data_IF_127257232572
#
_entry.id   IF_127257232572
#
_cell.length_a   1.000
_cell.length_b   1.000
_cell.length_c   1.000
_cell.angle_alpha   90.00
_cell.angle_beta   90.00
_cell.angle_gamma   90.00
#
_symmetry.space_group_name_H-M   'P 1'
#
loop_
_entity.id
_entity.type
_entity.pdbx_description
1 polymer ?
#
# COMPACT_ATOMS: atom_id res chain seq x y z
N UNK A 1 31.31 -2.02 -20.79
CA UNK A 1 31.08 -1.13 -19.81
C UNK A 1 30.09 0.34 -20.61
N UNK A 2 29.66 0.12 -22.04
CA UNK A 2 28.89 1.01 -22.59
C UNK A 2 27.19 0.85 -22.19
N UNK A 3 26.66 -0.84 -22.23
CA UNK A 3 25.59 -0.84 -21.95
C UNK A 3 24.97 -0.74 -20.53
N UNK A 4 26.16 -0.36 -19.39
CA UNK A 4 25.40 0.36 -18.04
C UNK A 4 25.13 1.68 -18.02
N UNK A 5 25.98 2.27 -19.50
CA UNK A 5 25.67 4.06 -19.06
C UNK A 5 24.98 3.89 -19.62
N UNK A 6 23.96 3.51 -20.97
CA UNK A 6 22.87 3.96 -21.51
C UNK A 6 21.72 2.97 -20.98
N UNK A 7 21.68 2.16 -20.20
CA UNK A 7 20.91 2.22 -18.98
C UNK A 7 20.48 3.31 -17.57
N UNK A 8 21.88 3.35 -17.66
CA UNK A 8 21.65 4.86 -17.01
C UNK A 8 21.10 5.78 -17.42
N UNK A 9 21.31 6.46 -18.57
CA UNK A 9 20.27 7.53 -18.94
C UNK A 9 19.26 7.49 -19.58
N UNK A 10 18.72 5.91 -19.60
CA UNK A 10 17.02 5.70 -20.27
C UNK A 10 16.86 5.86 -18.61
N UNK A 11 16.62 5.38 -17.53
CA UNK A 11 16.58 5.72 -16.04
C UNK A 11 16.52 7.24 -15.55
N UNK A 12 17.55 8.00 -16.43
CA UNK A 12 17.62 9.48 -15.58
C UNK A 12 16.36 9.79 -16.75
N UNK A 13 16.34 9.72 -18.02
CA UNK A 13 15.41 10.12 -18.82
C UNK A 13 14.08 10.11 -18.37
N UNK A 14 13.71 8.99 -17.97
CA UNK A 14 12.68 8.65 -17.19
C UNK A 14 12.10 9.38 -15.97
N UNK A 15 12.62 9.33 -15.09
CA UNK A 15 13.02 9.96 -13.90
C UNK A 15 12.54 11.18 -14.39
N UNK A 16 13.23 12.10 -15.01
CA UNK A 16 12.92 13.31 -15.66
C UNK A 16 11.22 13.81 -16.16
N UNK A 17 11.16 12.43 -17.03
CA UNK A 17 9.39 13.10 -17.69
C UNK A 17 8.63 12.79 -16.58
N UNK A 18 8.40 11.67 -15.74
CA UNK A 18 7.55 11.50 -15.08
C UNK A 18 7.93 12.62 -13.72
N UNK A 19 9.10 13.25 -12.84
CA UNK A 19 8.61 14.35 -12.33
C UNK A 19 8.35 15.31 -13.12
N UNK A 20 8.77 15.95 -14.00
CA UNK A 20 8.28 16.97 -14.86
C UNK A 20 6.39 17.00 -15.10
N UNK A 21 6.41 15.76 -15.86
CA UNK A 21 4.61 15.51 -15.98
C UNK A 21 3.99 15.73 -14.50
N UNK A 22 3.98 15.61 -13.22
CA UNK A 22 3.93 15.66 -11.84
C UNK A 22 3.95 17.10 -11.79
N UNK A 23 4.76 18.06 -12.39
CA UNK A 23 4.80 19.67 -12.18
C UNK A 23 4.16 20.29 -12.90
N UNK A 24 3.81 19.84 -13.98
CA UNK A 24 2.97 20.37 -15.05
C UNK A 24 1.57 19.98 -14.95
N UNK A 25 1.29 18.73 -14.34
CA UNK A 25 0.27 18.42 -13.90
C UNK A 25 -0.57 19.35 -12.90
N UNK A 26 0.48 19.86 -12.09
CA UNK A 26 0.03 20.48 -10.91
C UNK A 26 -0.12 21.95 -12.02
N UNK A 27 0.53 22.33 -12.17
CA UNK A 27 0.71 23.86 -13.19
C UNK A 27 -0.48 24.32 -13.39
N UNK A 28 -1.33 23.20 -14.83
CA UNK A 28 -2.05 22.80 -15.26
C UNK A 28 -3.48 23.01 -13.94
N UNK A 29 -3.35 22.25 -13.55
CA UNK A 29 -4.59 21.96 -12.32
C UNK A 29 -4.68 23.45 -12.09
N UNK A 30 -3.94 24.04 -11.37
CA UNK A 30 -4.00 25.41 -11.04
C UNK A 30 -4.80 26.66 -11.98
N UNK A 31 -4.28 26.48 -13.19
CA UNK A 31 -4.48 27.16 -14.38
C UNK A 31 -6.12 26.51 -14.62
N UNK A 32 -6.41 25.72 -14.18
CA UNK A 32 -8.02 25.68 -14.42
C UNK A 32 -8.45 24.47 -16.10
N UNK A 33 -6.98 24.10 -16.42
CA UNK A 33 -7.30 24.01 -17.82
C UNK A 33 -7.53 22.25 -17.92
N UNK A 34 -7.10 21.78 -16.99
CA UNK A 34 -7.46 20.13 -16.71
C UNK A 34 -8.22 20.47 -15.17
N UNK A 35 -9.39 19.28 -15.33
CA UNK A 35 -10.44 19.08 -14.23
C UNK A 35 -9.47 17.89 -13.08
N UNK A 36 -10.07 17.90 -11.71
CA UNK A 36 -9.39 17.43 -10.45
C UNK A 36 -9.43 16.06 -10.59
N UNK A 37 -10.16 15.20 -11.54
CA UNK A 37 -10.79 13.95 -11.64
C UNK A 37 -9.39 13.44 -12.30
N UNK A 38 -9.10 14.09 -13.92
CA UNK A 38 -7.90 13.79 -14.21
C UNK A 38 -6.65 14.05 -13.71
N UNK A 39 -6.42 15.15 -13.46
CA UNK A 39 -5.39 15.84 -12.36
C UNK A 39 -4.78 14.70 -11.56
N UNK A 40 -6.06 14.00 -10.32
CA UNK A 40 -6.24 12.89 -9.71
C UNK A 40 -5.21 11.74 -10.33
N UNK A 41 -6.00 11.29 -10.87
CA UNK A 41 -5.28 9.98 -11.59
C UNK A 41 -4.09 10.34 -12.76
N UNK A 42 -3.86 11.40 -13.33
CA UNK A 42 -2.76 11.37 -14.07
C UNK A 42 -1.57 11.16 -13.19
N UNK A 43 -1.41 12.63 -11.56
CA UNK A 43 -0.32 12.47 -11.11
C UNK A 43 -0.20 11.00 -10.12
N UNK A 44 -0.86 9.95 -10.06
CA UNK A 44 -1.54 8.30 -9.47
C UNK A 44 -0.28 8.14 -10.45
N UNK A 45 -0.78 8.04 -11.35
CA UNK A 45 0.02 6.95 -12.53
C UNK A 45 1.43 7.47 -12.95
N UNK A 46 1.53 8.77 -12.70
CA UNK A 46 2.72 9.28 -13.17
C UNK A 46 4.19 9.05 -11.59
N UNK A 47 2.82 8.90 -10.73
CA UNK A 47 4.10 8.39 -9.17
C UNK A 47 4.27 6.93 -8.83
N UNK A 48 3.02 6.00 -9.81
CA UNK A 48 3.11 5.02 -10.03
C UNK A 48 4.35 4.33 -10.91
N UNK A 49 5.04 5.63 -12.35
CA UNK A 49 6.09 4.71 -12.49
C UNK A 49 7.42 5.13 -11.84
N UNK A 50 7.59 6.07 -11.26
CA UNK A 50 8.81 7.07 -10.21
C UNK A 50 8.75 5.27 -8.92
N UNK A 51 7.87 4.67 -8.44
CA UNK A 51 7.58 3.56 -8.03
C UNK A 51 8.36 2.10 -8.39
N UNK A 52 8.04 2.24 -9.91
CA UNK A 52 8.92 1.62 -10.70
C UNK A 52 10.26 1.26 -11.03
N UNK A 53 10.72 2.46 -11.08
CA UNK A 53 12.12 2.74 -11.25
C UNK A 53 12.73 2.76 -9.81
N UNK A 54 12.03 2.54 -8.76
CA UNK A 54 12.95 2.49 -7.58
C UNK A 54 12.78 1.14 -7.47
N UNK A 55 11.89 0.39 -7.79
CA UNK A 55 12.21 -0.99 -7.28
C UNK A 55 12.92 -1.64 -8.45
N UNK A 56 13.23 -1.34 -9.51
CA UNK A 56 14.33 -1.67 -10.66
C UNK A 56 15.87 -1.12 -10.25
N UNK A 57 16.18 0.13 -9.96
CA UNK A 57 17.16 0.56 -9.44
C UNK A 57 17.82 -0.49 -8.21
N UNK A 58 16.03 -0.82 -7.10
CA UNK A 58 16.86 -1.67 -5.92
C UNK A 58 16.86 -2.82 -6.23
N UNK A 59 16.17 -3.56 -7.52
CA UNK A 59 16.88 -4.78 -7.76
C UNK A 59 18.42 -5.08 -8.50
N UNK A 60 19.17 -3.90 -8.64
CA UNK A 60 19.96 -3.48 -9.31
C UNK A 60 21.46 -3.29 -8.22
N UNK A 61 21.13 -2.69 -6.93
CA UNK A 61 21.64 -2.64 -6.25
C UNK A 61 22.28 -0.70 -6.46
N UNK A 62 21.04 -0.33 -6.18
CA UNK A 62 21.13 0.94 -7.62
C UNK A 62 20.15 2.01 -6.34
N UNK A 63 20.47 3.80 -6.00
CA UNK A 63 19.78 4.39 -5.22
C UNK A 63 19.20 5.10 -5.92
N UNK A 64 17.50 5.35 -6.01
CA UNK A 64 17.37 6.68 -6.68
C UNK A 64 17.70 7.86 -6.35
N UNK A 65 17.64 8.22 -4.82
CA UNK A 65 18.09 9.13 -4.44
C UNK A 65 19.70 9.94 -4.85
N UNK A 66 20.75 9.04 -5.44
CA UNK A 66 22.15 9.22 -5.84
C UNK A 66 21.34 9.54 -7.40
N UNK A 67 20.74 8.97 -8.15
CA UNK A 67 20.30 9.67 -9.63
C UNK A 67 19.81 10.98 -9.78
N UNK A 68 18.86 10.87 -8.70
CA UNK A 68 18.37 12.72 -8.50
C UNK A 68 19.33 13.41 -8.11
N UNK A 69 20.03 13.50 -6.97
CA UNK A 69 21.21 13.95 -6.55
C UNK A 69 22.54 14.64 -8.10
N UNK A 70 22.69 13.10 -8.42
CA UNK A 70 23.62 13.72 -9.60
C UNK A 70 22.89 14.01 -11.28
N UNK A 71 21.53 13.89 -10.96
CA UNK A 71 20.54 14.82 -12.09
C UNK A 71 20.53 16.56 -12.17
N UNK A 72 20.87 17.08 -10.04
CA UNK A 72 20.83 18.07 -10.06
C UNK A 72 19.19 18.25 -9.84
N UNK A 73 18.21 17.52 -9.74
CA UNK A 73 16.89 17.31 -9.53
C UNK A 73 16.02 16.93 -8.31
N UNK A 74 16.57 17.51 -6.96
CA UNK A 74 15.96 17.32 -5.79
C UNK A 74 14.80 18.29 -5.75
N UNK A 75 14.78 19.46 -6.19
CA UNK A 75 13.95 20.47 -5.86
C UNK A 75 13.09 20.24 -6.90
N UNK A 76 12.79 19.68 -7.98
CA UNK A 76 11.85 19.31 -8.70
C UNK A 76 11.51 18.11 -8.41
N UNK A 77 11.70 16.84 -7.87
CA UNK A 77 11.64 15.38 -7.32
C UNK A 77 10.81 16.16 -6.03
N UNK A 78 11.69 16.93 -4.80
CA UNK A 78 10.84 17.24 -3.86
C UNK A 78 9.45 17.88 -4.09
N UNK A 79 9.15 18.69 -5.24
CA UNK A 79 8.13 19.31 -5.53
C UNK A 79 6.64 18.11 -6.16
N UNK A 80 7.63 17.19 -7.00
CA UNK A 80 6.85 16.10 -7.53
C UNK A 80 5.60 15.70 -6.60
N UNK A 81 6.75 15.63 -5.33
CA UNK A 81 6.33 14.60 -3.66
C UNK A 81 5.38 15.51 -3.16
N UNK A 82 5.34 16.50 -2.97
CA UNK A 82 4.90 17.68 -2.31
C UNK A 82 2.94 17.31 -2.96
N UNK A 83 3.54 17.36 -4.28
CA UNK A 83 2.25 17.24 -4.79
C UNK A 83 1.37 16.00 -4.72
N UNK A 84 1.88 15.60 -5.02
CA UNK A 84 1.22 14.11 -4.82
C UNK A 84 0.77 13.48 -3.27
N UNK A 85 1.48 14.01 -2.03
CA UNK A 85 1.00 14.45 -0.98
C UNK A 85 -0.55 15.36 -0.54
N UNK A 86 -0.16 16.56 -1.08
CA UNK A 86 -1.31 17.41 -1.07
C UNK A 86 -2.89 16.54 -2.04
N UNK A 87 -2.55 15.93 -2.83
CA UNK A 87 -3.70 14.76 -3.88
C UNK A 87 -3.81 13.92 -2.93
N UNK A 88 -3.23 13.31 -2.23
CA UNK A 88 -3.81 12.20 -1.11
C UNK A 88 -4.03 12.90 -0.15
N UNK A 89 -3.79 13.96 0.39
CA UNK A 89 -4.57 14.93 1.56
C UNK A 89 -6.20 15.16 1.07
N UNK A 90 -6.17 15.10 -0.29
CA UNK A 90 -7.53 15.83 -0.73
C UNK A 90 -9.02 14.81 -1.26
N UNK A 91 -8.27 13.64 -0.92
CA UNK A 91 -9.03 12.50 -0.98
C UNK A 91 -10.21 12.59 0.13
N UNK A 92 -11.28 12.68 0.26
CA UNK A 92 -12.16 12.57 1.42
C UNK A 92 -12.26 11.32 2.16
N UNK A 93 -11.54 10.17 1.35
CA UNK A 93 -11.02 8.96 2.21
C UNK A 93 -10.15 8.67 3.40
N UNK A 94 -9.19 10.17 3.30
CA UNK A 94 -8.08 10.14 3.84
C UNK A 94 -8.21 11.09 5.31
N UNK A 95 -9.23 11.23 5.94
CA UNK A 95 -9.36 11.67 6.81
C UNK A 95 -7.97 11.28 8.23
N UNK A 96 -7.60 10.49 7.73
CA UNK A 96 -6.15 9.67 8.53
C UNK A 96 -4.92 10.58 9.00
N UNK A 97 -4.73 11.55 7.43
CA UNK A 97 -3.90 12.48 7.55
C UNK A 97 -3.91 13.48 8.57
N UNK A 98 -4.53 14.13 9.47
CA UNK A 98 -5.19 14.77 9.69
C UNK A 98 -4.58 14.87 10.89
N UNK A 99 -3.91 13.66 11.33
CA UNK A 99 -3.70 13.71 13.62
C UNK A 99 -2.02 13.72 13.01
N UNK A 100 -1.11 13.76 12.03
CA UNK A 100 -0.21 14.21 12.30
C UNK A 100 0.68 15.45 11.48
N UNK A 101 0.33 16.33 12.27
CA UNK A 101 1.12 17.86 11.68
C UNK A 101 2.48 17.65 13.06
N UNK A 102 3.38 17.45 12.00
CA UNK A 102 4.87 17.29 12.71
C UNK A 102 5.95 15.96 12.57
N UNK A 103 7.00 16.51 11.98
CA UNK A 103 8.06 15.19 11.86
C UNK A 103 7.79 14.87 10.25
N UNK A 104 8.79 14.91 9.46
CA UNK A 104 8.89 15.30 8.36
C UNK A 104 10.02 14.43 8.47
N UNK A 105 11.10 14.07 9.13
CA UNK A 105 11.91 13.09 9.22
C UNK A 105 11.75 11.77 9.59
N UNK A 106 10.47 11.64 10.72
CA UNK A 106 9.61 10.13 10.53
C UNK A 106 9.37 9.32 9.60
N UNK A 107 8.38 9.67 8.45
CA UNK A 107 7.88 9.05 7.54
C UNK A 107 8.89 8.91 6.44
N UNK A 108 10.17 8.80 6.39
CA UNK A 108 11.42 8.75 5.27
C UNK A 108 11.87 7.32 5.74
N UNK A 109 12.08 7.62 7.35
CA UNK A 109 12.51 6.21 8.22
C UNK A 109 11.80 5.12 8.36
N UNK A 110 10.34 5.62 8.26
CA UNK A 110 8.78 4.10 8.78
C UNK A 110 8.76 3.87 7.41
N UNK A 111 9.07 4.68 5.79
CA UNK A 111 9.07 4.20 4.68
C UNK A 111 10.24 3.21 4.25
N UNK A 112 11.50 3.49 4.99
CA UNK A 112 12.58 2.40 4.67
C UNK A 112 12.48 1.28 5.29
N UNK A 113 11.90 1.34 6.73
CA UNK A 113 11.51 0.46 7.97
C UNK A 113 10.47 -0.83 7.17
N UNK A 114 9.29 0.01 6.81
CA UNK A 114 8.07 -0.91 6.02
C UNK A 114 9.18 -1.57 4.58
N UNK A 115 9.97 -0.94 3.81
CA UNK A 115 10.60 -1.60 2.75
C UNK A 115 11.01 -3.45 3.34
N UNK A 116 12.21 -2.55 4.50
CA UNK A 116 12.80 -3.89 4.91
C UNK A 116 11.94 -5.17 6.05
N UNK A 117 10.63 -4.55 6.09
CA UNK A 117 9.64 -5.08 7.56
C UNK A 117 9.20 -6.18 6.19
N UNK A 118 8.57 -5.25 5.38
CA UNK A 118 7.45 -5.96 4.23
C UNK A 118 7.29 -6.93 4.57
N UNK A 119 8.22 -7.96 3.94
CA UNK A 119 8.53 -9.62 3.64
C UNK A 119 8.11 -10.32 5.10
N UNK A 120 8.51 -9.49 6.10
CA UNK A 120 8.07 -10.60 7.35
C UNK A 120 6.82 -10.14 7.59
N UNK A 121 6.17 -8.57 7.99
CA UNK A 121 4.94 -8.37 8.15
C UNK A 121 3.89 -9.04 7.02
N UNK A 122 3.82 -9.38 5.97
CA UNK A 122 3.50 -9.71 5.22
C UNK A 122 3.53 -11.14 5.52
N UNK A 123 4.15 -11.58 6.08
CA UNK A 123 4.31 -13.23 6.28
C UNK A 123 3.37 -13.63 7.58
N UNK A 124 3.76 -12.57 8.30
CA UNK A 124 2.84 -12.56 9.76
C UNK A 124 1.43 -12.40 9.26
N UNK A 125 0.95 -11.58 8.72
CA UNK A 125 -0.29 -11.24 8.31
C UNK A 125 -1.11 -12.65 7.56
N UNK A 126 -0.27 -13.10 6.21
CA UNK A 126 -0.55 -14.07 6.06
C UNK A 126 -0.96 -15.10 6.73
N UNK A 127 0.35 -15.66 7.69
CA UNK A 127 0.21 -16.77 8.47
C UNK A 127 -1.28 -16.59 9.08
N UNK A 128 -1.59 -15.22 9.85
CA UNK A 128 -2.66 -15.09 10.62
C UNK A 128 -4.23 -15.21 9.97
N UNK A 129 -3.95 -15.42 8.72
CA UNK A 129 -5.23 -15.86 7.58
C UNK A 129 -5.17 -17.12 7.78
N UNK A 130 -4.22 -17.98 7.46
CA UNK A 130 -4.37 -19.63 7.13
C UNK A 130 -4.63 -19.55 8.54
N UNK A 131 -3.76 -19.63 9.84
CA UNK A 131 -4.12 -20.03 10.79
C UNK A 131 -5.78 -19.52 11.22
N UNK A 132 -6.17 -18.26 11.25
CA UNK A 132 -7.98 -18.50 10.97
C UNK A 132 -8.79 -19.06 10.16
N UNK A 133 -8.24 -18.83 8.97
CA UNK A 133 -9.07 -20.23 8.04
C UNK A 133 -9.23 -21.96 8.44
N UNK A 134 -8.00 -21.84 9.06
CA UNK A 134 -7.84 -23.48 10.08
C UNK A 134 -8.48 -23.09 10.96
N UNK A 135 -8.40 -22.65 12.03
CA UNK A 135 -9.49 -22.51 12.87
C UNK A 135 -11.12 -22.47 12.65
N UNK A 136 -11.45 -22.11 11.84
CA UNK A 136 -12.49 -22.05 11.08
C UNK A 136 -13.18 -23.41 10.47
N UNK A 137 -11.94 -24.28 9.64
CA UNK A 137 -12.58 -25.64 9.17
C UNK A 137 -12.30 -26.49 10.10
N UNK A 138 -11.55 -26.44 11.81
CA UNK A 138 -11.71 -27.33 12.56
C UNK A 138 -12.60 -27.44 13.26
N UNK A 139 -13.46 -26.01 13.23
CA UNK A 139 -14.52 -25.61 14.02
C UNK A 139 -14.32 -25.55 15.14
N UNK A 140 -13.15 -24.65 15.42
CA UNK A 140 -13.00 -24.59 16.98
C UNK A 140 -13.48 -23.18 17.61
N UNK A 141 -13.16 -23.03 18.68
CA UNK A 141 -14.07 -22.60 19.92
C UNK A 141 -14.38 -21.22 19.88
N UNK A 142 -15.59 -20.55 19.71
CA UNK A 142 -16.07 -19.36 18.89
C UNK A 142 -15.06 -18.26 19.70
N UNK A 143 -14.36 -18.52 20.80
CA UNK A 143 -13.95 -16.99 21.61
C UNK A 143 -12.55 -17.25 20.90
N UNK A 144 -11.89 -18.36 20.57
CA UNK A 144 -10.85 -18.33 20.06
C UNK A 144 -10.65 -17.55 18.46
N UNK A 145 -11.96 -18.34 17.71
CA UNK A 145 -11.93 -17.75 16.34
C UNK A 145 -12.24 -15.68 16.40
N UNK A 146 -12.78 -15.72 17.69
CA UNK A 146 -12.61 -14.13 17.69
C UNK A 146 -11.81 -13.76 18.04
N UNK A 147 -10.90 -14.24 18.88
CA UNK A 147 -9.52 -13.88 19.02
C UNK A 147 -8.28 -13.62 18.37
N UNK A 148 -8.61 -14.44 16.94
CA UNK A 148 -7.79 -15.01 15.90
C UNK A 148 -8.48 -14.04 15.05
N UNK A 149 -9.66 -13.96 14.97
CA UNK A 149 -10.01 -12.28 13.85
C UNK A 149 -9.65 -10.46 14.53
N UNK A 150 -9.80 -10.93 15.90
CA UNK A 150 -8.54 -9.42 16.60
C UNK A 150 -7.48 -9.42 16.58
N UNK A 151 -7.00 -9.95 16.45
CA UNK A 151 -5.66 -10.18 15.92
C UNK A 151 -5.15 -10.00 14.79
N UNK A 152 -5.50 -10.74 13.58
CA UNK A 152 -5.92 -10.50 12.68
C UNK A 152 -5.98 -8.88 11.94
N UNK A 153 -7.35 -8.26 13.00
CA UNK A 153 -7.52 -7.04 12.45
C UNK A 153 -6.22 -6.50 12.75
N UNK A 154 -5.85 -6.53 13.92
CA UNK A 154 -4.61 -5.60 14.73
C UNK A 154 -3.52 -5.70 13.74
N UNK A 155 -2.91 -6.93 13.15
CA UNK A 155 -1.60 -6.41 12.58
C UNK A 155 -2.27 -6.21 11.17
N UNK A 156 -3.25 -6.10 10.31
CA UNK A 156 -3.40 -5.37 9.44
C UNK A 156 -3.98 -3.85 9.49
N UNK A 157 -4.44 -3.66 10.84
CA UNK A 157 -4.02 -2.25 10.96
C UNK A 157 -2.95 -2.05 11.56
N UNK A 158 -1.86 -2.56 12.19
CA UNK A 158 -0.79 -2.14 12.14
C UNK A 158 0.18 -1.36 11.06
N UNK A 159 -0.10 -2.57 10.41
CA UNK A 159 0.17 -2.35 8.96
C UNK A 159 -0.11 -1.63 7.97
N UNK A 160 0.61 -0.26 8.36
CA UNK A 160 -0.37 1.02 8.18
C UNK A 160 0.14 1.39 6.26
N UNK A 161 -0.22 -0.13 5.54
CA UNK A 161 0.63 0.54 4.14
C UNK A 161 -0.64 1.03 3.01
N UNK A 162 -0.29 2.10 2.32
CA UNK A 162 -0.88 2.31 1.13
C UNK A 162 -1.86 1.34 0.35
N UNK A 163 -2.92 1.89 0.31
CA UNK A 163 -3.65 0.82 -0.70
C UNK A 163 -4.39 -0.32 -0.51
N UNK A 164 -4.51 -0.41 1.10
CA UNK A 164 -5.12 -1.85 1.79
C UNK A 164 -6.19 -1.33 2.29
N UNK A 165 -6.49 -0.22 2.55
CA UNK A 165 -7.61 0.54 3.10
C UNK A 165 -8.84 -0.29 2.84
N UNK A 166 -9.49 -0.77 1.49
CA UNK A 166 -10.24 -1.56 1.24
C UNK A 166 -10.01 -3.37 1.87
N UNK A 167 -8.83 -3.37 2.05
CA UNK A 167 -8.39 -5.20 2.82
C UNK A 167 -9.12 -4.60 4.30
N UNK A 168 -8.40 -3.59 5.04
CA UNK A 168 -8.93 -3.36 6.14
C UNK A 168 -10.80 -3.25 6.38
N UNK A 169 -11.43 -2.59 5.73
CA UNK A 169 -12.82 -2.62 5.48
C UNK A 169 -13.31 -3.76 5.23
N UNK A 170 -13.13 -4.38 4.84
CA UNK A 170 -13.50 -5.98 3.76
C UNK A 170 -13.55 -6.84 5.59
N UNK A 171 -12.32 -6.73 6.58
CA UNK A 171 -11.99 -7.49 7.51
C UNK A 171 -12.70 -6.91 8.61
N UNK A 172 -12.99 -6.11 8.70
CA UNK A 172 -13.80 -5.35 9.66
C UNK A 172 -15.08 -5.84 9.22
N UNK A 173 -15.60 -6.14 8.14
CA UNK A 173 -16.84 -6.43 7.66
C UNK A 173 -16.83 -8.11 7.96
N UNK A 174 -16.17 -8.69 7.88
CA UNK A 174 -16.29 -10.20 8.15
C UNK A 174 -16.12 -10.13 9.68
N UNK A 175 -15.30 -9.50 10.51
CA UNK A 175 -15.51 -9.26 11.96
C UNK A 175 -16.60 -9.13 12.46
N UNK A 176 -17.16 -7.85 12.37
CA UNK A 176 -18.68 -7.83 12.53
C UNK A 176 -19.88 -9.15 12.52
N UNK A 177 -19.60 -9.44 11.07
CA UNK A 177 -20.37 -10.72 10.71
C UNK A 177 -20.06 -11.83 11.40
N UNK A 178 -18.90 -12.17 12.00
CA UNK A 178 -18.77 -13.47 12.97
C UNK A 178 -18.89 -13.18 14.20
N UNK A 179 -18.42 -11.87 15.21
CA UNK A 179 -19.06 -11.09 16.23
C UNK A 179 -20.43 -11.29 16.86
N UNK A 180 -21.47 -10.96 15.38
CA UNK A 180 -22.82 -10.96 15.27
C UNK A 180 -23.25 -12.55 15.84
N UNK A 181 -22.52 -13.21 15.52
CA UNK A 181 -23.27 -14.49 15.03
C UNK A 181 -22.07 -15.68 15.38
N UNK A 182 -21.97 -15.77 17.00
CA UNK A 182 -21.08 -16.98 17.34
C UNK A 182 -21.44 -17.65 17.81
N UNK A 183 -22.69 -17.63 17.91
CA UNK A 183 -23.69 -19.35 18.23
C UNK A 183 -23.64 -19.94 16.46
N UNK A 184 -23.72 -19.22 15.77
CA UNK A 184 -23.56 -20.12 14.43
C UNK A 184 -22.30 -20.33 13.57
N UNK A 185 -21.23 -19.53 14.67
CA UNK A 185 -19.74 -20.29 14.31
C UNK A 185 -19.29 -21.56 14.47
N UNK A 186 -19.90 -21.73 15.61
CA UNK A 186 -19.93 -23.10 16.60
C UNK A 186 -21.17 -24.13 15.75
N UNK A 187 -21.99 -23.44 15.85
CA UNK A 187 -23.24 -25.03 15.14
C UNK A 187 -23.54 -25.26 13.80
N UNK A 188 -22.41 -24.20 12.80
CA UNK A 188 -22.99 -24.37 11.49
C UNK A 188 -21.86 -24.58 10.68
N UNK A 189 -21.48 -25.09 10.29
CA UNK A 189 -20.23 -25.81 9.35
C UNK A 189 -20.00 -24.91 7.63
N UNK A 190 -21.76 -24.70 7.21
CA UNK A 190 -21.87 -24.19 5.77
C UNK A 190 -21.66 -22.52 6.23
N UNK A 191 -21.57 -21.96 7.58
CA UNK A 191 -21.38 -20.36 7.52
C UNK A 191 -19.81 -20.11 7.79
N UNK A 192 -19.22 -21.27 8.64
CA UNK A 192 -17.95 -21.08 8.59
C UNK A 192 -17.46 -21.35 7.50
N UNK A 193 -17.65 -22.29 6.38
CA UNK A 193 -17.34 -22.01 4.91
C UNK A 193 -17.25 -20.79 4.33
N UNK A 194 -18.24 -20.41 4.30
CA UNK A 194 -18.85 -19.05 4.07
C UNK A 194 -17.75 -17.83 4.27
N UNK A 195 -17.55 -18.07 5.29
CA UNK A 195 -16.31 -16.82 6.11
C UNK A 195 -15.51 -16.99 5.74
N UNK A 196 -14.54 -18.74 5.39
CA UNK A 196 -13.44 -19.36 5.25
C UNK A 196 -12.96 -18.41 3.30
N UNK A 197 -14.15 -18.88 2.66
CA UNK A 197 -13.84 -18.31 0.76
C UNK A 197 -13.55 -16.82 0.96
N UNK A 198 -14.38 -16.00 1.80
CA UNK A 198 -14.03 -14.42 2.22
C UNK A 198 -12.82 -14.24 2.84
N UNK A 199 -12.47 -15.29 3.52
CA UNK A 199 -11.14 -14.81 3.85
C UNK A 199 -10.22 -15.29 2.61
N UNK A 200 -10.36 -16.43 2.09
CA UNK A 200 -9.35 -16.59 1.13
C UNK A 200 -9.16 -15.27 -0.09
N UNK A 201 -10.66 -14.64 -0.33
CA UNK A 201 -10.91 -13.95 -1.41
C UNK A 201 -10.18 -12.22 -1.51
N UNK A 202 -9.84 -12.02 0.43
CA UNK A 202 -9.45 -10.84 0.51
C UNK A 202 -7.96 -10.97 0.73
N UNK A 203 -7.33 -12.44 0.96
CA UNK A 203 -5.65 -13.27 1.47
C UNK A 203 -5.36 -13.16 -0.34
N UNK A 204 -5.93 -13.10 -1.15
CA UNK A 204 -5.61 -13.42 -2.75
C UNK A 204 -5.31 -12.05 -3.10
N UNK A 205 -6.60 -11.16 -2.99
CA UNK A 205 -6.20 -9.63 -2.87
C UNK A 205 -4.95 -8.99 -2.32
N UNK A 206 -4.74 -9.14 -0.81
CA UNK A 206 -3.82 -8.67 -0.21
C UNK A 206 -2.66 -8.64 -0.87
N UNK A 207 -2.06 -10.41 -1.35
CA UNK A 207 -0.96 -10.58 -1.62
C UNK A 207 -0.83 -10.47 -3.60
N UNK A 208 -1.90 -9.71 -4.12
CA UNK A 208 -1.91 -9.55 -5.14
C UNK A 208 -1.53 -7.75 -5.13
N UNK A 209 -2.25 -7.19 -4.04
CA UNK A 209 -1.68 -5.79 -3.74
C UNK A 209 -0.24 -5.60 -3.58
N UNK A 210 0.18 -6.45 -2.70
CA UNK A 210 1.36 -6.69 -2.47
C UNK A 210 2.80 -6.78 -3.14
N UNK A 211 2.73 -7.43 -4.83
CA UNK A 211 2.60 -7.89 -5.67
C UNK A 211 3.94 -8.90 -5.35
N UNK A 212 3.83 -9.55 -3.91
CA UNK A 212 4.10 -10.58 -3.72
C UNK A 212 3.92 -12.15 -4.44
N UNK A 213 4.74 -12.00 -6.33
CA UNK A 213 4.66 -13.87 -6.16
C UNK A 213 5.18 -14.76 -5.74
N UNK A 214 4.41 -15.27 -4.99
CA UNK A 214 5.04 -16.55 -4.97
C UNK A 214 5.46 -17.75 -5.69
#
# INVERSE_FOLDING_TARGET
>A
MKENKEVSIEIESEIFSLVNSINNLYFKYQEGTINDDFFQKAVKNAMNGLLKIESYLREKNKSLPKFIEKMNFVKEYDNAIKIFKKISNLDPSNEFIRSNNGIFSQSTEKMKSYILELPGIASEITSSFITLMDALKLGGQSHLIIKLMKELKANIKKFDFPGLEDIQLKIKKIYKKTSKNKTKLVSNTEFREKIVDRLYSVLKEFQQKLNVKT
#
